data_IF_537354467216
#
_entry.id   IF_537354467216
#
_cell.length_a   1.000
_cell.length_b   1.000
_cell.length_c   1.000
_cell.angle_alpha   90.00
_cell.angle_beta   90.00
_cell.angle_gamma   90.00
#
_symmetry.space_group_name_H-M   'P 1'
#
loop_
_entity.id
_entity.type
_entity.pdbx_description
1 polymer ?
#
# COMPACT_ATOMS: atom_id res chain seq x y z
N UNK A 1 -3.30 11.70 -13.26
CA UNK A 1 -3.55 11.63 -11.64
C UNK A 1 -3.03 10.10 -11.46
N UNK A 2 -3.67 9.08 -11.69
CA UNK A 2 -3.13 7.86 -11.19
C UNK A 2 -2.03 7.12 -11.94
N UNK A 3 -2.22 7.47 -13.41
CA UNK A 3 -0.65 7.10 -13.82
C UNK A 3 0.49 7.62 -13.37
N UNK A 4 0.50 8.57 -12.90
CA UNK A 4 1.59 9.41 -12.90
C UNK A 4 2.40 8.99 -11.43
N UNK A 5 1.35 7.95 -10.52
CA UNK A 5 2.18 7.41 -9.32
C UNK A 5 2.59 6.20 -9.91
N UNK A 6 1.66 5.63 -10.63
CA UNK A 6 3.05 3.98 -11.00
C UNK A 6 3.44 4.40 -11.88
N UNK A 7 4.00 5.44 -12.80
CA UNK A 7 5.17 5.84 -13.17
C UNK A 7 5.98 6.54 -12.82
N UNK A 8 6.16 6.70 -11.37
CA UNK A 8 7.06 7.55 -10.25
C UNK A 8 8.47 6.43 -10.10
N UNK A 9 9.71 6.68 -10.59
CA UNK A 9 11.23 6.42 -10.63
C UNK A 9 11.80 6.31 -9.24
N UNK A 10 10.75 7.07 -8.47
CA UNK A 10 11.25 7.30 -7.04
C UNK A 10 10.35 6.82 -6.34
N UNK A 11 10.31 5.93 -4.98
CA UNK A 11 10.07 5.82 -3.87
C UNK A 11 9.26 7.36 -3.29
N UNK A 12 7.83 6.70 -2.82
CA UNK A 12 7.14 7.97 -2.09
C UNK A 12 7.19 7.59 -0.53
N UNK A 13 7.77 8.67 -0.32
CA UNK A 13 7.83 8.17 1.51
C UNK A 13 6.32 7.84 2.02
N UNK A 14 6.84 6.87 3.11
CA UNK A 14 5.90 5.97 3.69
C UNK A 14 5.81 6.62 4.83
N UNK A 15 4.14 6.93 5.13
CA UNK A 15 3.02 7.40 6.21
C UNK A 15 3.19 6.75 7.08
N UNK A 16 3.67 5.46 7.23
CA UNK A 16 3.01 4.45 8.47
C UNK A 16 1.72 3.65 8.33
N UNK A 17 1.53 2.24 8.81
CA UNK A 17 0.20 2.15 8.72
C UNK A 17 -0.80 2.31 9.78
N UNK A 18 -2.32 2.45 9.35
CA UNK A 18 -3.30 2.75 10.40
C UNK A 18 -2.87 1.37 11.52
N UNK A 19 -3.01 2.26 13.01
CA UNK A 19 -3.05 1.15 13.81
C UNK A 19 -4.12 -0.11 13.96
N UNK A 20 -5.37 0.19 13.68
CA UNK A 20 -6.75 -0.64 13.17
C UNK A 20 -6.20 -1.72 11.90
N UNK A 21 -5.66 -1.09 11.41
CA UNK A 21 -5.08 -1.48 9.53
C UNK A 21 -4.22 -3.13 10.44
N UNK A 22 -3.09 -2.06 10.91
CA UNK A 22 -1.75 -3.06 11.07
C UNK A 22 -2.47 -4.30 12.22
N UNK A 23 -3.09 -4.03 13.19
CA UNK A 23 -3.40 -5.08 14.41
C UNK A 23 -4.77 -6.50 12.90
N UNK A 24 -5.34 -6.02 12.30
CA UNK A 24 -5.85 -6.89 11.19
C UNK A 24 -4.67 -7.58 10.27
N UNK A 25 -4.04 -6.99 9.22
CA UNK A 25 -2.80 -7.52 8.77
C UNK A 25 -1.55 -8.38 9.71
N UNK A 26 -1.42 -7.79 10.91
CA UNK A 26 -0.89 -8.49 11.91
C UNK A 26 -1.40 -9.87 12.19
N UNK A 27 -2.82 -9.97 12.36
CA UNK A 27 -3.85 -11.42 12.63
C UNK A 27 -3.65 -12.13 11.36
N UNK A 28 -3.65 -11.72 10.45
CA UNK A 28 -3.96 -12.38 8.85
C UNK A 28 -2.16 -12.96 8.77
N UNK A 29 -0.91 -12.42 9.20
CA UNK A 29 0.16 -13.10 8.83
C UNK A 29 0.29 -14.06 9.48
N UNK A 30 -0.44 -14.58 10.48
CA UNK A 30 -0.46 -16.07 11.51
C UNK A 30 -1.25 -16.70 10.60
N UNK A 31 -2.50 -16.37 10.05
CA UNK A 31 -3.06 -17.38 9.05
C UNK A 31 -2.70 -17.81 7.90
N UNK A 32 -1.88 -16.83 7.68
CA UNK A 32 -0.86 -16.70 6.10
C UNK A 32 0.48 -17.04 6.26
N UNK A 33 0.97 -17.49 7.57
CA UNK A 33 2.35 -18.09 7.32
C UNK A 33 3.16 -18.79 6.59
N UNK A 34 4.10 -17.97 5.79
CA UNK A 34 4.72 -19.13 4.29
C UNK A 34 4.21 -18.61 3.03
N UNK A 35 2.72 -17.88 2.92
CA UNK A 35 2.47 -17.32 2.02
C UNK A 35 2.42 -15.99 1.38
N UNK A 36 2.43 -15.34 2.70
CA UNK A 36 2.74 -13.46 1.98
C UNK A 36 3.86 -13.24 2.76
N UNK A 37 4.65 -12.22 2.50
CA UNK A 37 5.70 -11.59 3.54
C UNK A 37 4.64 -10.98 4.89
N UNK A 38 5.74 -11.14 5.88
CA UNK A 38 5.18 -10.55 7.47
C UNK A 38 4.82 -8.86 7.31
N UNK A 39 3.83 -8.63 7.55
CA UNK A 39 3.54 -6.95 7.83
C UNK A 39 4.69 -6.25 8.50
N UNK A 40 5.40 -7.22 9.67
CA UNK A 40 6.43 -5.93 10.04
C UNK A 40 7.61 -5.86 9.06
N UNK A 41 7.97 -7.29 8.61
CA UNK A 41 9.01 -7.03 7.50
C UNK A 41 8.77 -5.96 6.10
N UNK A 42 7.19 -5.96 5.78
CA UNK A 42 6.88 -4.89 4.48
C UNK A 42 6.64 -3.25 5.35
N UNK A 43 6.82 -3.23 6.33
CA UNK A 43 6.83 -2.12 6.80
C UNK A 43 8.08 -1.43 7.05
N UNK A 44 9.31 -2.41 7.44
CA UNK A 44 10.72 -1.81 7.22
C UNK A 44 11.08 -1.68 5.81
N UNK A 45 10.88 -2.59 5.12
CA UNK A 45 10.58 -2.01 3.49
C UNK A 45 9.94 -0.90 3.19
N UNK A 46 9.24 -0.49 3.76
CA UNK A 46 8.49 0.30 2.92
C UNK A 46 9.17 1.93 3.96
N UNK A 47 9.33 1.86 4.77
CA UNK A 47 10.56 2.31 5.70
C UNK A 47 12.21 3.06 5.11
N UNK A 48 12.72 2.18 4.61
CA UNK A 48 13.65 2.11 4.07
C UNK A 48 13.88 1.96 2.78
N UNK A 49 12.88 1.61 1.73
CA UNK A 49 12.93 1.40 0.25
C UNK A 49 12.27 2.41 -0.47
N UNK A 50 11.07 3.15 0.81
CA UNK A 50 9.87 4.01 0.28
C UNK A 50 9.08 2.85 -0.33
N UNK A 51 7.89 3.61 -1.25
CA UNK A 51 6.37 2.87 -1.62
C UNK A 51 6.57 3.10 -3.08
N UNK A 52 5.63 1.85 -4.15
CA UNK A 52 5.16 1.94 -5.22
C UNK A 52 3.67 1.59 -5.28
N UNK A 53 3.33 2.35 -5.56
CA UNK A 53 1.52 2.47 -6.08
C UNK A 53 1.33 1.44 -7.45
N UNK A 54 0.89 0.19 -7.27
CA UNK A 54 0.67 -0.39 -8.43
C UNK A 54 -0.88 -0.46 -8.13
N UNK A 55 -1.20 -1.30 -9.51
CA UNK A 55 -3.38 -1.33 -9.98
C UNK A 55 -3.09 -2.78 -9.92
N UNK A 56 -4.46 -3.47 -9.14
CA UNK A 56 -4.94 -4.79 -9.45
C UNK A 56 -4.53 -5.28 -10.80
N UNK A 57 -4.64 -6.34 -10.94
CA UNK A 57 -4.84 -6.82 -12.13
C UNK A 57 -5.74 -6.82 -12.61
N UNK A 58 -6.51 -7.00 -11.58
CA UNK A 58 -8.17 -6.93 -12.33
C UNK A 58 -8.74 -5.04 -12.51
N UNK A 59 -9.14 -4.71 -13.79
CA UNK A 59 -9.57 -3.27 -14.23
C UNK A 59 -10.64 -3.36 -13.61
N UNK A 60 -11.75 -4.30 -13.56
CA UNK A 60 -13.36 -3.79 -12.86
C UNK A 60 -13.50 -3.57 -11.15
N UNK A 61 -12.08 -4.36 -10.69
CA UNK A 61 -12.45 -3.85 -8.94
C UNK A 61 -11.42 -2.84 -8.56
N UNK A 62 -10.88 -2.44 -9.67
CA UNK A 62 -10.38 -0.66 -9.31
C UNK A 62 -9.06 -0.57 -7.50
N UNK A 63 -9.02 -1.72 -7.23
CA UNK A 63 -7.99 -1.77 -6.30
C UNK A 63 -6.92 -1.67 -7.09
N UNK A 64 -6.19 -0.59 -5.44
CA UNK A 64 -4.92 0.12 -5.18
C UNK A 64 -4.11 -0.41 -4.22
N UNK A 65 -2.91 -0.91 -4.98
CA UNK A 65 -2.04 -1.57 -3.37
C UNK A 65 -0.89 -0.87 -4.09
N UNK A 66 0.12 -0.48 -2.61
CA UNK A 66 0.99 -0.69 -2.52
C UNK A 66 2.35 -1.71 -2.23
N UNK A 67 3.46 -1.38 -2.67
CA UNK A 67 4.37 -2.27 -2.50
C UNK A 67 5.93 -1.72 -2.46
N UNK A 68 6.68 -2.99 -1.52
CA UNK A 68 8.08 -2.14 -1.26
C UNK A 68 8.78 -1.78 -2.53
N UNK A 69 9.10 -0.45 -2.90
CA UNK A 69 9.61 0.68 -4.15
C UNK A 69 10.48 -1.08 -4.95
N UNK A 70 11.49 -1.37 -4.24
CA UNK A 70 11.82 -2.48 -5.23
C UNK A 70 11.70 -4.03 -5.24
N UNK A 71 10.34 -3.98 -4.69
CA UNK A 71 9.52 -5.27 -4.92
C UNK A 71 9.07 -5.37 -5.96
N UNK A 72 8.72 -6.37 -6.95
CA UNK A 72 7.81 -6.78 -7.84
C UNK A 72 7.02 -7.73 -7.66
N UNK A 73 7.17 -8.56 -6.54
CA UNK A 73 5.53 -9.42 -5.75
C UNK A 73 4.58 -8.86 -5.35
N UNK A 74 3.69 -8.76 -6.57
CA UNK A 74 2.00 -7.65 -6.05
C UNK A 74 1.44 -9.19 -5.56
N UNK A 75 1.62 -10.34 -5.55
CA UNK A 75 1.09 -11.36 -4.61
C UNK A 75 1.55 -11.14 -2.75
N UNK A 76 2.84 -11.32 -2.67
CA UNK A 76 3.03 -11.27 -1.49
C UNK A 76 3.85 -10.27 -0.49
N UNK A 77 3.96 -9.09 -1.36
CA UNK A 77 4.35 -7.78 -0.72
C UNK A 77 3.36 -6.64 -0.85
N UNK A 78 2.20 -7.06 -1.39
CA UNK A 78 0.92 -5.82 -1.61
C UNK A 78 0.44 -5.46 -0.55
N UNK A 79 0.19 -4.33 -0.56
CA UNK A 79 -0.76 -4.04 0.99
C UNK A 79 -1.67 -2.56 0.14
N UNK A 80 -2.80 -2.80 0.64
CA UNK A 80 -4.01 -2.11 0.42
C UNK A 80 -3.87 -0.31 0.67
N UNK A 81 -3.96 0.44 -0.12
CA UNK A 81 -3.73 1.43 -0.09
C UNK A 81 -4.48 2.29 0.86
N UNK A 82 -5.68 2.01 1.25
CA UNK A 82 -6.43 2.60 2.60
C UNK A 82 -5.88 2.38 3.79
N UNK A 83 -5.05 1.39 4.10
CA UNK A 83 -4.42 0.76 4.95
C UNK A 83 -3.45 1.92 6.00
N UNK A 84 -3.33 3.26 5.04
CA UNK A 84 -2.12 3.95 5.01
C UNK A 84 -2.92 4.87 5.90
N UNK A 85 -2.24 5.63 6.69
CA UNK A 85 -2.53 6.55 8.25
C UNK A 85 -2.25 8.04 6.67
N UNK A 86 -3.46 8.72 7.45
CA UNK A 86 -3.69 9.88 6.36
C UNK A 86 -2.68 10.98 7.18
N UNK A 87 -2.10 11.26 6.95
CA UNK A 87 -1.60 12.12 7.63
C UNK A 87 -1.03 13.76 6.42
N UNK A 88 -0.66 14.85 7.34
CA UNK A 88 -0.19 16.22 6.76
C UNK A 88 1.03 16.27 5.58
N UNK A 89 1.78 15.31 5.87
CA UNK A 89 3.37 14.50 5.73
C UNK A 89 2.92 13.65 4.10
N UNK A 90 1.80 12.68 3.77
CA UNK A 90 1.97 12.17 2.81
C UNK A 90 2.05 13.00 1.54
N UNK A 91 2.15 12.53 0.45
CA UNK A 91 2.24 12.72 -0.78
C UNK A 91 0.35 13.35 -1.29
N UNK A 92 0.57 14.41 -1.55
CA UNK A 92 -0.69 15.12 -2.23
C UNK A 92 -1.45 14.42 -2.76
N UNK A 93 -0.77 13.64 -3.72
CA UNK A 93 -1.56 12.58 -4.67
C UNK A 93 -1.70 11.80 -4.34
N UNK A 94 -0.95 11.10 -3.28
CA UNK A 94 -1.64 9.82 -2.55
C UNK A 94 -2.75 10.16 -2.17
N UNK A 95 -3.26 11.49 -1.23
CA UNK A 95 -4.08 11.46 -0.10
C UNK A 95 -5.18 11.42 -1.46
N UNK A 96 -5.36 11.73 -2.28
CA UNK A 96 -6.18 12.48 -3.20
C UNK A 96 -6.74 11.32 -3.60
N UNK A 97 -5.46 10.02 -3.67
CA UNK A 97 -6.26 8.83 -4.52
C UNK A 97 -6.78 7.86 -3.22
N UNK A 98 -6.27 8.07 -2.44
CA UNK A 98 -7.04 7.10 -0.86
C UNK A 98 -8.83 7.68 -0.89
N UNK A 99 -8.98 9.24 -1.40
CA UNK A 99 -10.12 10.35 -0.66
C UNK A 99 -11.05 9.28 -1.91
N UNK A 100 -10.51 9.68 -3.37
CA UNK A 100 -11.18 9.06 -4.12
C UNK A 100 -11.86 7.22 -4.01
N UNK A 101 -10.82 6.47 -4.12
CA UNK A 101 -11.30 5.27 -3.57
C UNK A 101 -12.44 5.06 -2.57
N UNK A 102 -12.15 5.68 -1.18
CA UNK A 102 -13.27 5.65 -0.08
C UNK A 102 -14.36 6.26 -0.58
N UNK A 103 -14.17 7.06 -1.62
CA UNK A 103 -15.89 7.62 -2.15
C UNK A 103 -16.20 6.43 -3.22
N UNK A 104 -15.33 5.86 -3.98
CA UNK A 104 -15.78 4.66 -5.04
C UNK A 104 -16.48 3.83 -3.81
N UNK A 105 -15.89 2.99 -2.93
CA UNK A 105 -16.61 2.15 -1.97
C UNK A 105 -17.68 2.45 -1.65
N UNK A 106 -18.30 3.76 -1.46
CA UNK A 106 -19.67 4.14 -0.21
C UNK A 106 -20.81 4.35 -1.01
#
# INVERSE_FOLDING_TARGET
MTKELSEMQEGIPFSEIDPESYQKLKANDVELEGLCTPIDDLIQRFEKEGIKVVFGNDPESGNVFILPFGSNDVESDSVFLKHLQIDESMDSRLRELILWQAEVDA
#
